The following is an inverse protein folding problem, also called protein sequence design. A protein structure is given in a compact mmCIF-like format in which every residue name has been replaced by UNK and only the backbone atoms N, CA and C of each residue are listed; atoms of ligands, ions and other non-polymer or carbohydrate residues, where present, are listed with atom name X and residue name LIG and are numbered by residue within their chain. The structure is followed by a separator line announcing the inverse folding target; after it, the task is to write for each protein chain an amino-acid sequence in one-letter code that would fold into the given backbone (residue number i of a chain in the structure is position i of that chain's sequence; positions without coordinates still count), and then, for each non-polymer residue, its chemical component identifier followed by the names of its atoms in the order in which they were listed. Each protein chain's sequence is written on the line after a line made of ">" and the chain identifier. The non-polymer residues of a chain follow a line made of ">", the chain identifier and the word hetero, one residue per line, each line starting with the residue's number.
data_IF_748547267755
#
_entry.id   IF_748547267755
#
_cell.length_a   1.000
_cell.length_b   1.000
_cell.length_c   1.000
_cell.angle_alpha   90.00
_cell.angle_beta   90.00
_cell.angle_gamma   90.00
#
_symmetry.space_group_name_H-M   'P 1'
#
loop_
_entity.id
_entity.type
_entity.pdbx_description
1 polymer ?
#
# COMPACT_ATOMS: atom_id res chain seq x y z
N UNK A 1 19.03 0.99 -1.72
CA UNK A 1 19.44 -0.62 -1.03
C UNK A 1 17.92 -0.20 -0.15
N UNK A 2 17.78 -1.62 0.01
CA UNK A 2 16.23 -1.98 0.72
C UNK A 2 16.98 -2.39 1.79
N UNK A 3 16.08 -1.57 2.84
CA UNK A 3 16.28 -1.94 4.47
C UNK A 3 15.41 -3.05 5.05
N UNK A 4 15.90 -3.93 5.46
CA UNK A 4 15.30 -5.20 6.45
C UNK A 4 14.37 -5.17 7.75
N UNK A 5 15.17 -4.00 8.24
CA UNK A 5 15.03 -3.32 9.39
C UNK A 5 13.36 -2.19 9.31
N UNK A 6 12.12 -2.41 9.26
CA UNK A 6 11.86 -1.66 10.14
C UNK A 6 11.88 -0.52 11.16
N UNK A 7 12.48 0.27 11.14
CA UNK A 7 12.51 1.18 12.50
C UNK A 7 11.04 1.24 13.44
N UNK A 8 11.41 0.55 14.44
CA UNK A 8 10.74 0.59 15.20
C UNK A 8 9.99 2.20 15.50
N UNK A 9 9.34 2.76 15.09
CA UNK A 9 8.60 4.42 15.33
C UNK A 9 8.13 4.51 16.20
N UNK A 10 8.84 4.24 17.09
CA UNK A 10 7.58 4.89 18.91
C UNK A 10 6.65 5.89 18.44
N UNK A 11 6.06 6.83 18.44
CA UNK A 11 4.80 7.49 18.65
C UNK A 11 3.61 7.52 19.81
N UNK A 12 4.08 8.73 20.59
CA UNK A 12 2.94 9.19 21.60
C UNK A 12 1.81 9.52 20.93
N UNK A 13 1.21 9.46 19.77
CA UNK A 13 0.62 9.52 18.91
C UNK A 13 -0.55 8.65 18.95
N UNK A 14 0.42 7.35 18.76
CA UNK A 14 -0.01 6.04 18.31
C UNK A 14 -1.92 5.63 18.45
N UNK A 15 -2.59 6.27 19.94
CA UNK A 15 -3.73 5.65 20.39
C UNK A 15 -4.59 6.41 19.57
N UNK A 16 -4.18 7.66 18.71
CA UNK A 16 -4.98 8.38 17.97
C UNK A 16 -6.02 7.34 16.80
N UNK A 17 -5.21 6.16 16.67
CA UNK A 17 -5.61 5.77 15.58
C UNK A 17 -6.55 4.51 16.25
N UNK A 18 -6.81 4.49 17.80
CA UNK A 18 -7.77 3.81 18.29
C UNK A 18 -9.04 4.23 18.40
N UNK A 19 -9.23 5.88 18.54
CA UNK A 19 -9.76 6.10 18.59
C UNK A 19 -10.64 6.84 17.15
N UNK A 20 -9.63 7.31 16.35
CA UNK A 20 -9.87 7.81 14.72
C UNK A 20 -10.44 6.89 14.08
N UNK A 21 -9.72 5.61 13.74
CA UNK A 21 -10.04 4.77 12.33
C UNK A 21 -10.86 3.31 13.66
N UNK A 22 -12.05 3.07 13.37
CA UNK A 22 -12.86 2.56 13.79
C UNK A 22 -11.93 0.77 13.72
N UNK A 23 -12.47 -0.16 14.33
CA UNK A 23 -11.80 -1.96 14.28
C UNK A 23 -12.20 -2.39 12.60
N UNK A 24 -14.02 -1.99 12.39
CA UNK A 24 -14.74 -2.14 11.48
C UNK A 24 -13.85 -1.35 10.43
N UNK A 25 -13.45 -0.19 9.76
CA UNK A 25 -12.97 0.47 8.53
C UNK A 25 -12.48 -0.67 8.21
N UNK A 26 -12.42 -0.24 6.77
CA UNK A 26 -11.67 -1.30 5.45
C UNK A 26 -10.48 -1.43 5.18
N UNK A 27 -9.73 -0.31 5.29
CA UNK A 27 -8.44 -0.47 5.59
C UNK A 27 -7.74 -0.81 6.18
N UNK A 28 -7.88 -0.56 7.65
CA UNK A 28 -8.03 -1.29 9.18
C UNK A 28 -7.84 -2.76 8.55
N UNK A 29 -8.90 -3.48 8.76
CA UNK A 29 -9.26 -4.51 8.58
C UNK A 29 -8.01 -5.73 7.37
N UNK A 30 -7.77 -4.81 6.15
CA UNK A 30 -7.07 -4.89 5.47
C UNK A 30 -5.49 -5.12 5.94
N UNK A 31 -5.33 -3.97 6.45
CA UNK A 31 -4.00 -4.22 7.08
C UNK A 31 -3.84 -5.61 8.29
N UNK A 32 -4.38 -5.67 8.56
CA UNK A 32 -4.46 -6.38 10.30
C UNK A 32 -4.45 -7.70 9.40
N UNK A 33 -5.06 -8.21 8.36
CA UNK A 33 -5.38 -9.48 8.23
C UNK A 33 -5.06 -9.77 6.89
N UNK A 34 -3.97 -9.05 6.09
CA UNK A 34 -3.26 -9.25 5.06
C UNK A 34 -2.03 -9.07 5.25
N UNK A 35 -1.07 -10.08 4.88
CA UNK A 35 0.21 -10.24 4.74
C UNK A 35 0.58 -9.68 4.10
N UNK A 36 1.25 -8.39 3.79
CA UNK A 36 2.06 -7.90 2.64
C UNK A 36 3.50 -8.62 2.13
N UNK A 37 4.04 -9.15 3.38
CA UNK A 37 5.77 -9.49 2.94
C UNK A 37 5.79 -10.00 1.72
N UNK A 38 4.80 -11.05 0.63
CA UNK A 38 5.08 -11.69 -0.40
C UNK A 38 5.55 -10.31 -1.58
N UNK A 39 5.06 -8.66 -1.50
CA UNK A 39 5.54 -7.93 -2.20
C UNK A 39 6.83 -7.62 -2.01
N UNK A 40 7.35 -8.28 -0.83
CA UNK A 40 8.92 -7.81 -0.72
C UNK A 40 9.97 -9.08 -1.48
N UNK A 41 9.15 -9.84 -1.44
CA UNK A 41 9.56 -11.47 -2.11
C UNK A 41 9.45 -10.86 -3.89
N UNK A 42 8.51 -10.61 -4.24
CA UNK A 42 8.31 -10.68 -5.67
C UNK A 42 8.90 -9.15 -6.40
N UNK A 43 9.21 -8.30 -5.32
CA UNK A 43 9.71 -6.90 -5.83
C UNK A 43 11.67 -7.25 -5.41
N UNK A 44 12.10 -7.94 -5.38
CA UNK A 44 13.25 -8.17 -4.17
C UNK A 44 14.28 -8.07 -5.53
N UNK A 45 14.19 -8.46 -6.50
CA UNK A 45 15.18 -9.07 -7.58
C UNK A 45 15.31 -7.31 -8.53
N UNK A 46 14.02 -6.59 -8.21
CA UNK A 46 14.43 -5.34 -9.07
C UNK A 46 15.00 -4.08 -7.99
N UNK A 47 15.24 -4.96 -7.08
CA UNK A 47 16.08 -3.36 -5.85
C UNK A 47 17.46 -4.19 -5.49
N UNK A 48 18.41 -2.90 -5.89
CA UNK A 48 19.40 -3.69 -5.47
C UNK A 48 19.97 -3.52 -4.13
N UNK A 49 20.62 -4.51 -3.94
CA UNK A 49 20.95 -5.16 -2.63
C UNK A 49 22.14 -4.72 -1.80
N UNK A 50 22.67 -3.81 -2.07
CA UNK A 50 24.50 -3.05 -1.62
C UNK A 50 24.78 -2.26 -2.13
N UNK A 51 24.02 -0.98 -2.85
CA UNK A 51 24.33 0.30 -3.46
C UNK A 51 23.36 1.14 -3.83
N UNK A 52 23.57 2.84 -3.46
CA UNK A 52 22.86 3.74 -3.52
C UNK A 52 22.17 4.16 -1.96
N UNK A 53 21.31 5.16 -2.46
CA UNK A 53 20.40 6.00 -1.13
C UNK A 53 19.46 4.66 -0.75
N UNK A 54 18.90 4.64 0.82
CA UNK A 54 17.91 4.02 1.02
C UNK A 54 16.52 4.36 0.00
N UNK A 55 15.76 3.55 -0.16
CA UNK A 55 14.54 3.41 -0.91
C UNK A 55 13.48 3.56 -0.16
N UNK A 56 12.45 4.12 0.00
CA UNK A 56 11.31 4.14 0.17
C UNK A 56 10.88 2.04 0.38
N UNK A 57 9.77 2.11 1.18
CA UNK A 57 9.75 0.46 1.65
C UNK A 57 8.62 0.15 -0.08
N UNK A 58 9.29 -1.04 -0.32
CA UNK A 58 8.28 -1.38 -1.31
C UNK A 58 6.72 -1.90 -0.98
N UNK A 59 6.44 -2.08 -0.23
CA UNK A 59 5.28 -2.91 0.69
C UNK A 59 4.78 -1.18 0.87
N UNK A 60 5.36 -0.09 1.39
CA UNK A 60 4.73 1.10 1.56
C UNK A 60 3.96 0.99 0.13
N UNK A 61 5.01 1.55 -0.51
CA UNK A 61 4.86 2.24 -1.97
C UNK A 61 3.93 0.99 -2.53
N UNK A 62 3.57 -0.16 -2.87
CA UNK A 62 2.27 -0.83 -3.28
C UNK A 62 1.16 -0.08 -2.11
N UNK A 63 0.87 -0.34 -1.27
CA UNK A 63 0.44 0.23 -0.36
C UNK A 63 -0.75 1.64 -0.42
N UNK A 64 0.35 2.36 -0.85
CA UNK A 64 0.05 3.75 -2.06
C UNK A 64 -0.88 3.50 -3.12
N UNK A 65 -0.15 2.26 -4.15
CA UNK A 65 -1.00 2.13 -5.27
C UNK A 65 -2.75 0.96 -5.31
N UNK A 66 -2.29 0.73 -4.01
CA UNK A 66 -3.61 -0.41 -3.80
C UNK A 66 -5.00 1.04 -3.09
N UNK A 67 -4.35 1.78 -2.52
CA UNK A 67 -5.22 3.07 -2.00
C UNK A 67 -5.67 3.62 -3.34
N UNK A 68 -4.76 4.21 -4.25
CA UNK A 68 -4.73 4.63 -5.74
C UNK A 68 -6.10 4.12 -6.42
N UNK A 69 -5.85 2.46 -6.42
CA UNK A 69 -6.75 1.70 -7.02
C UNK A 69 -8.24 1.51 -6.17
N UNK A 70 -8.22 1.50 -4.75
CA UNK A 70 -9.85 1.42 -4.33
C UNK A 70 -10.21 2.75 -4.46
N UNK A 71 -9.35 3.84 -4.49
CA UNK A 71 -10.26 5.19 -4.13
C UNK A 71 -9.95 5.87 -5.79
N UNK A 72 -9.79 5.10 -6.42
CA UNK A 72 -9.50 5.92 -8.46
C UNK A 72 -9.06 7.16 -8.31
N UNK A 73 -7.81 7.44 -7.45
CA UNK A 73 -7.34 8.80 -7.52
C UNK A 73 -5.97 8.71 -8.14
N UNK A 74 -5.55 10.25 -8.39
CA UNK A 74 -3.82 10.63 -9.19
C UNK A 74 -3.11 10.06 -7.91
N UNK A 75 -1.79 9.93 -8.42
CA UNK A 75 -1.11 9.90 -7.83
C UNK A 75 -0.34 11.01 -6.89
N UNK A 76 -0.32 11.72 -7.00
CA UNK A 76 -0.39 13.15 -6.38
C UNK A 76 -1.61 13.21 -5.41
N UNK A 77 -2.85 12.84 -6.23
CA UNK A 77 -3.81 12.97 -4.72
C UNK A 77 -4.02 11.93 -3.66
N UNK A 78 -3.21 10.59 -4.11
CA UNK A 78 -3.38 9.64 -2.65
C UNK A 78 -1.79 10.06 -1.67
N UNK A 79 -1.37 10.59 -1.94
CA UNK A 79 -0.39 10.94 -1.13
C UNK A 79 -0.51 12.38 -0.59
N UNK A 80 -1.15 13.37 -1.20
CA UNK A 80 -1.83 14.38 -0.47
C UNK A 80 -2.45 14.26 0.09
N UNK A 81 -3.87 12.79 0.21
CA UNK A 81 -4.78 12.86 0.90
C UNK A 81 -4.05 11.61 1.92
N UNK A 82 -3.36 10.50 2.37
CA UNK A 82 -2.65 10.13 3.07
C UNK A 82 -2.05 11.34 3.88
N UNK A 83 -1.98 12.59 3.77
CA UNK A 83 -1.38 13.76 4.77
C UNK A 83 -2.40 14.00 6.14
N UNK A 84 -3.56 14.16 5.90
CA UNK A 84 -4.28 14.16 7.09
C UNK A 84 -5.67 13.04 7.19
N UNK A 85 -5.93 12.14 6.01
CA UNK A 85 -6.72 10.74 6.21
C UNK A 85 -6.16 9.82 7.07
N UNK A 86 -6.23 9.39 8.68
CA UNK A 86 -6.05 8.81 9.42
C UNK A 86 -5.73 7.50 9.26
N UNK A 87 -7.15 7.34 8.42
CA UNK A 87 -7.56 5.45 7.86
C UNK A 87 -6.07 5.13 6.61
N UNK A 88 -5.91 6.51 5.79
CA UNK A 88 -4.83 6.27 4.96
C UNK A 88 -3.33 5.63 5.51
N UNK A 89 -2.80 6.48 6.70
CA UNK A 89 -1.79 6.42 7.56
C UNK A 89 -1.64 5.51 8.21
N UNK A 90 -2.88 4.78 9.02
CA UNK A 90 -2.98 3.64 9.61
C UNK A 90 -2.50 2.47 8.67
N UNK A 91 -3.45 2.69 7.54
CA UNK A 91 -2.80 1.75 6.37
C UNK A 91 -1.66 1.35 5.55
N UNK A 92 -0.80 2.79 5.59
CA UNK A 92 0.24 2.77 5.09
C UNK A 92 1.78 2.24 6.19
N UNK A 93 1.59 2.34 7.13
CA UNK A 93 2.18 2.23 8.37
C UNK A 93 2.73 3.11 9.00
N UNK A 94 2.35 4.81 9.32
CA UNK A 94 3.01 5.58 8.95
C UNK A 94 2.78 5.73 10.67
N UNK A 95 3.45 6.45 11.21
CA UNK A 95 3.33 7.48 12.79
C UNK A 95 2.13 8.91 12.07
N UNK A 96 1.34 8.85 13.26
CA UNK A 96 0.09 10.01 12.95
C UNK A 96 1.22 11.56 12.66
N UNK A 97 2.42 11.50 13.01
CA UNK A 97 2.90 12.74 13.42
C UNK A 97 3.62 12.70 11.80
N UNK A 98 4.03 11.61 10.81
CA UNK A 98 4.90 10.88 10.17
C UNK A 98 4.25 11.87 8.48
N UNK A 99 5.20 12.96 7.90
CA UNK A 99 5.50 13.43 6.89
C UNK A 99 5.29 12.47 5.65
N UNK A 100 4.58 12.45 4.78
CA UNK A 100 4.07 11.78 3.72
C UNK A 100 5.13 11.90 2.29
N UNK A 101 5.34 10.61 1.66
CA UNK A 101 6.70 10.95 0.68
C UNK A 101 6.22 12.12 -0.24
N UNK A 102 7.38 12.13 -1.31
CA UNK A 102 7.23 12.60 -2.10
C UNK A 102 6.35 12.24 -3.66
N UNK A 103 5.42 13.15 -3.92
CA UNK A 103 4.74 12.20 -5.27
C UNK A 103 5.18 11.61 -6.15
N UNK A 104 6.33 12.43 -6.52
CA UNK A 104 7.25 11.91 -7.77
C UNK A 104 7.94 10.89 -7.89
N UNK A 105 7.81 10.01 -6.09
CA UNK A 105 8.69 8.84 -5.66
C UNK A 105 7.54 7.92 -5.84
N UNK A 106 6.33 7.80 -5.62
CA UNK A 106 5.81 6.87 -6.49
C UNK A 106 5.35 6.98 -7.60
N UNK A 107 5.30 7.69 -8.58
CA UNK A 107 5.35 8.06 -9.79
C UNK A 107 6.96 7.44 -10.40
N UNK A 108 8.01 7.67 -9.68
CA UNK A 108 8.93 7.00 -10.01
C UNK A 108 9.16 5.48 -9.81
N UNK A 109 8.78 5.21 -8.77
CA UNK A 109 8.05 4.06 -8.66
C UNK A 109 7.33 3.07 -9.26
N UNK A 110 6.39 3.08 -9.44
CA UNK A 110 5.18 2.92 -10.88
C UNK A 110 6.06 2.80 -11.84
N UNK A 111 6.45 4.04 -12.90
CA UNK A 111 7.46 3.54 -13.85
C UNK A 111 8.80 2.61 -13.66
N UNK A 112 9.90 2.87 -13.14
CA UNK A 112 10.98 2.23 -13.00
C UNK A 112 10.82 0.55 -12.78
N UNK A 113 9.70 0.51 -11.62
CA UNK A 113 10.04 -1.27 -10.30
C UNK A 113 8.61 -1.98 -11.20
N UNK A 114 7.79 -0.86 -11.96
CA UNK A 114 6.04 -1.88 -12.08
C UNK A 114 6.22 -1.31 -13.15
N UNK A 115 7.02 -1.89 -14.02
CA UNK A 115 7.32 -0.95 -15.53
C UNK A 115 5.91 -2.31 -16.21
N UNK A 116 6.34 -3.12 -15.98
CA UNK A 116 4.86 -4.22 -16.33
C UNK A 116 3.30 -3.71 -15.88
N UNK A 117 2.56 -3.42 -16.63
CA UNK A 117 1.12 -3.65 -15.69
C UNK A 117 0.43 -4.36 -15.29
N UNK A 118 1.01 -5.82 -15.62
CA UNK A 118 0.75 -6.85 -15.59
C UNK A 118 1.20 -7.30 -14.14
N UNK A 119 2.34 -7.08 -13.73
CA UNK A 119 3.21 -7.24 -12.48
C UNK A 119 1.94 -6.56 -11.22
N UNK A 120 1.88 -5.32 -11.15
CA UNK A 120 0.76 -4.31 -10.65
C UNK A 120 -0.68 -5.10 -10.64
N UNK A 121 -1.32 -5.71 -11.52
CA UNK A 121 -2.66 -6.20 -11.54
C UNK A 121 -1.88 -7.16 -10.55
N UNK A 122 -1.34 -8.21 -10.83
CA UNK A 122 -0.67 -9.59 -10.29
C UNK A 122 -0.83 -9.51 -8.74
N UNK A 123 -0.28 -8.13 -8.79
CA UNK A 123 -0.03 -7.76 -6.83
C UNK A 123 -1.01 -7.45 -6.54
N UNK A 124 -2.09 -6.74 -6.70
CA UNK A 124 -3.45 -6.32 -6.33
C UNK A 124 -4.50 -7.55 -6.62
N UNK A 125 -4.59 -8.42 -7.50
CA UNK A 125 -5.01 -9.87 -7.31
C UNK A 125 -4.58 -10.80 -6.31
N UNK A 126 -3.64 -11.06 -6.20
CA UNK A 126 -3.10 -11.86 -5.20
C UNK A 126 -4.09 -11.15 -3.67
N UNK A 127 -3.86 -9.21 -3.07
CA UNK A 127 -4.06 -9.09 -2.24
C UNK A 127 -5.78 -9.14 -2.25
N UNK A 128 -6.76 -9.06 -3.54
CA UNK A 128 -8.04 -9.19 -3.53
C UNK A 128 -8.40 -10.96 -3.48
N UNK A 129 -7.62 -11.31 -3.99
CA UNK A 129 -8.02 -13.05 -3.65
C UNK A 129 -7.47 -13.37 -1.92
N UNK A 130 -6.45 -13.10 -1.52
CA UNK A 130 -6.26 -12.82 0.31
C UNK A 130 -7.37 -12.42 1.00
N UNK A 131 -8.21 -10.89 0.65
CA UNK A 131 -9.59 -10.35 1.47
C UNK A 131 -10.54 -11.27 1.21
N UNK A 132 -10.78 -11.94 -0.05
CA UNK A 132 -11.37 -12.78 -0.48
C UNK A 132 -11.57 -13.97 0.86
N UNK A 133 -10.42 -14.60 0.43
CA UNK A 133 -10.50 -15.54 1.82
C UNK A 133 -10.44 -15.25 3.53
N UNK A 134 -9.99 -14.46 3.39
CA UNK A 134 -10.14 -13.73 5.03
C UNK A 134 -11.45 -13.26 5.04
N UNK A 135 -12.53 -13.12 4.38
CA UNK A 135 -13.81 -12.57 4.28
C UNK A 135 -14.16 -11.19 4.70
N UNK A 136 -12.71 -10.40 4.13
CA UNK A 136 -13.38 -8.79 4.52
C UNK A 136 -13.80 -8.22 2.88
N UNK A 137 -13.44 -9.29 1.89
CA UNK A 137 -14.47 -8.68 0.49
C UNK A 137 -15.37 -9.37 0.47
N UNK A 138 -17.19 -9.63 0.56
CA UNK A 138 -18.10 -10.91 0.07
C UNK A 138 -17.79 -10.48 -1.49
N UNK A 139 -17.65 -11.60 -1.70
CA UNK A 139 -18.03 -12.15 -2.91
C UNK A 139 -18.84 -11.89 -3.80
N UNK A 140 -20.23 -10.74 -3.94
CA UNK A 140 -21.17 -10.39 -4.97
C UNK A 140 -20.75 -9.86 -5.92
N UNK A 141 -21.16 -10.92 -6.85
CA UNK A 141 -21.11 -10.83 -8.49
C UNK A 141 -20.15 -10.49 -9.05
N UNK A 142 -19.41 -11.28 -9.66
CA UNK A 142 -18.66 -10.70 -10.75
C UNK A 142 -19.00 -9.83 -11.90
N UNK A 143 -18.98 -8.60 -11.91
CA UNK A 143 -20.19 -7.99 -13.37
C UNK A 143 -18.14 -8.12 -13.52
N UNK A 144 -18.52 -8.64 -15.18
CA UNK A 144 -17.39 -8.90 -15.79
C UNK A 144 -17.64 -7.85 -16.36
N UNK A 145 -17.16 -6.71 -16.63
CA UNK A 145 -17.08 -5.84 -18.03
C UNK A 145 -16.11 -6.31 -18.85
N UNK A 146 -16.40 -6.79 -19.92
CA UNK A 146 -16.12 -7.14 -21.05
C UNK A 146 -15.63 -6.03 -21.62
N UNK A 147 -14.43 -4.99 -21.87
CA UNK A 147 -14.07 -4.11 -22.85
C UNK A 147 -13.02 -5.40 -23.96
N UNK A 148 -13.94 -5.22 -24.79
CA UNK A 148 -13.23 -5.70 -26.48
C UNK A 148 -12.77 -4.21 -26.82
N UNK A 149 -11.50 -4.15 -27.64
CA UNK A 149 -11.08 -2.99 -28.17
C UNK A 149 -9.90 -3.77 -28.82
#
# INVERSE_FOLDING_TARGET
>A
MLIQQQKIQLSSYSGLYDLIVPKDNLLRKINELIDFSFIYEELLNKYCSNNGRHAESPVRMFKYLLLKSIYTVSDVDVVERSRYDMSFKYFLEMTPEEEVINPSSLTKFRKLRLKDTDLLNLLIGKTVTIAIEKGIIKSKSIIVDATHT
#
